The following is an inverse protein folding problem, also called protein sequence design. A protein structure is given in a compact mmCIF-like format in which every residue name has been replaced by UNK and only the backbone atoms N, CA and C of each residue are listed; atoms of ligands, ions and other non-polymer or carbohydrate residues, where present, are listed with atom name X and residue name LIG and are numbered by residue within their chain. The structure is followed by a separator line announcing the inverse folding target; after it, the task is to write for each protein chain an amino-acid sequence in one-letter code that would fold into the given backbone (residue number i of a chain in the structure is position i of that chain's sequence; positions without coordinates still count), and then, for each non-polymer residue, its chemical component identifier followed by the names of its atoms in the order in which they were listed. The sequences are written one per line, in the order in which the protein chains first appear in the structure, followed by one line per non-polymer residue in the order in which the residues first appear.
data_IF_045500202073
#
_entry.id   IF_045500202073
#
_cell.length_a   1.000
_cell.length_b   1.000
_cell.length_c   1.000
_cell.angle_alpha   90.00
_cell.angle_beta   90.00
_cell.angle_gamma   90.00
#
_symmetry.space_group_name_H-M   'P 1'
#
loop_
_entity.id
_entity.type
_entity.pdbx_description
1 polymer ?
#
# COMPACT_ATOMS: atom_id res chain seq x y z
N UNK A 1 -11.00 -26.08 -0.16
CA UNK A 1 -11.05 -24.38 0.71
C UNK A 1 -9.67 -23.99 0.25
N UNK A 2 -9.16 -22.66 -0.68
CA UNK A 2 -8.15 -21.97 -0.20
C UNK A 2 -8.35 -20.51 0.54
N UNK A 3 -7.11 -20.18 1.02
CA UNK A 3 -7.31 -18.97 2.32
C UNK A 3 -6.22 -18.02 1.55
N UNK A 4 -6.22 -17.03 2.04
CA UNK A 4 -4.76 -16.12 2.44
C UNK A 4 -4.17 -16.35 3.33
N UNK A 5 -4.56 -16.47 4.41
CA UNK A 5 -4.43 -15.97 5.67
C UNK A 5 -4.07 -17.32 6.70
N UNK A 6 -3.12 -17.35 7.33
CA UNK A 6 -2.63 -18.84 8.16
C UNK A 6 -4.02 -18.82 9.05
N UNK A 7 -3.86 -17.55 9.54
CA UNK A 7 -5.10 -17.75 10.93
C UNK A 7 -6.61 -18.16 10.53
N UNK A 8 -6.94 -18.10 9.60
CA UNK A 8 -8.74 -18.78 8.74
C UNK A 8 -7.70 -20.05 8.79
N UNK A 9 -6.69 -20.79 8.36
CA UNK A 9 -6.61 -21.84 7.68
C UNK A 9 -6.61 -22.34 9.22
N UNK A 10 -5.95 -22.11 9.98
CA UNK A 10 -5.94 -22.73 11.54
C UNK A 10 -7.10 -22.87 12.06
N UNK A 11 -7.85 -21.76 11.82
CA UNK A 11 -9.62 -21.78 12.15
C UNK A 11 -10.46 -22.93 11.70
N UNK A 12 -10.35 -22.52 10.31
CA UNK A 12 -11.33 -23.98 9.47
C UNK A 12 -10.72 -25.13 10.01
N UNK A 13 -8.49 -25.78 10.13
CA UNK A 13 -8.58 -26.95 10.84
C UNK A 13 -9.58 -27.01 12.24
N UNK A 14 -9.67 -26.03 13.53
CA UNK A 14 -10.27 -26.87 14.41
C UNK A 14 -11.72 -26.77 14.32
N UNK A 15 -12.46 -26.57 13.24
CA UNK A 15 -14.00 -27.05 12.68
C UNK A 15 -13.86 -28.32 12.38
N UNK A 16 -12.50 -28.63 11.35
CA UNK A 16 -12.59 -30.06 11.28
C UNK A 16 -12.36 -30.28 9.25
N UNK A 17 -12.00 -29.03 9.16
CA UNK A 17 -12.24 -28.76 7.73
C UNK A 17 -10.22 -28.89 7.26
N UNK A 18 -9.85 -30.30 6.81
CA UNK A 18 -8.75 -30.55 6.37
C UNK A 18 -8.12 -30.35 5.37
N UNK A 19 -8.90 -29.79 4.70
CA UNK A 19 -8.11 -29.81 3.11
C UNK A 19 -8.51 -28.25 2.65
N UNK A 20 -7.66 -27.43 3.67
CA UNK A 20 -6.85 -25.93 3.20
C UNK A 20 -5.76 -26.07 2.58
N UNK A 21 -6.09 -24.69 1.69
CA UNK A 21 -4.69 -24.59 0.80
C UNK A 21 -4.61 -23.29 1.00
N UNK A 22 -3.26 -22.58 1.28
CA UNK A 22 -2.91 -21.22 1.24
C UNK A 22 -2.26 -20.60 -0.02
N UNK A 23 -3.26 -19.55 -0.33
CA UNK A 23 -2.28 -18.90 -1.66
C UNK A 23 -2.50 -17.78 -1.51
N UNK A 24 -1.88 -16.90 -2.47
CA UNK A 24 -1.40 -15.06 -2.49
C UNK A 24 -3.31 -15.05 -2.85
N UNK A 25 -2.74 -13.19 -2.44
CA UNK A 25 -3.53 -12.49 -2.82
C UNK A 25 -3.80 -12.51 -4.35
N UNK A 26 -4.90 -12.81 -5.32
CA UNK A 26 -5.29 -12.45 -6.38
C UNK A 26 -4.30 -11.16 -6.99
N UNK A 27 -4.20 -9.91 -6.39
CA UNK A 27 -3.46 -8.60 -6.45
C UNK A 27 -1.68 -8.81 -6.98
N UNK A 28 -1.64 -10.41 -6.39
CA UNK A 28 -0.12 -10.52 -6.88
C UNK A 28 -0.17 -11.67 -7.91
N UNK A 29 -1.08 -11.54 -8.84
CA UNK A 29 -0.62 -12.50 -9.97
C UNK A 29 -0.46 -11.72 -10.85
N UNK A 30 -0.76 -10.50 -11.03
CA UNK A 30 -0.50 -9.57 -12.18
C UNK A 30 1.19 -9.29 -12.08
N UNK A 31 2.12 -9.05 -13.28
CA UNK A 31 2.93 -8.55 -13.25
C UNK A 31 2.82 -6.62 -13.07
N UNK A 32 4.08 -6.24 -13.04
CA UNK A 32 4.36 -4.77 -12.66
C UNK A 32 3.67 -3.96 -14.25
N UNK A 33 4.05 -4.76 -15.48
CA UNK A 33 3.66 -4.83 -17.01
C UNK A 33 2.50 -4.58 -17.37
N UNK A 34 1.35 -5.53 -16.60
CA UNK A 34 0.16 -5.66 -16.55
C UNK A 34 -0.66 -4.51 -15.98
N UNK A 35 0.06 -4.31 -14.80
CA UNK A 35 -0.23 -2.75 -14.14
C UNK A 35 -0.91 -1.77 -14.98
N UNK A 36 0.61 -1.81 -15.24
CA UNK A 36 1.34 -0.33 -16.17
C UNK A 36 0.39 -0.55 -17.56
N UNK A 37 -0.07 -1.54 -18.37
CA UNK A 37 -1.15 -1.76 -19.56
C UNK A 37 -2.80 -0.93 -18.63
N UNK A 38 -2.78 -1.33 -17.78
CA UNK A 38 -4.28 -0.82 -17.37
C UNK A 38 -3.93 0.78 -16.82
N UNK A 39 -2.84 0.88 -16.54
CA UNK A 39 -2.83 2.46 -15.59
C UNK A 39 -3.08 3.36 -17.19
N UNK A 40 -2.43 2.84 -18.27
CA UNK A 40 -2.44 3.87 -19.56
C UNK A 40 -3.87 4.08 -19.83
N UNK A 41 -5.15 3.21 -19.36
CA UNK A 41 -6.52 3.25 -20.18
C UNK A 41 -7.24 4.43 -19.26
N UNK A 42 -6.63 4.63 -17.91
CA UNK A 42 -7.07 5.51 -17.08
C UNK A 42 -7.09 6.91 -17.28
N UNK A 43 -7.59 8.01 -16.69
CA UNK A 43 -7.59 9.34 -16.89
C UNK A 43 -5.80 9.75 -16.64
N UNK A 44 -5.11 10.65 -17.09
CA UNK A 44 -3.61 10.81 -16.73
C UNK A 44 -4.43 12.31 -15.83
N UNK A 45 -3.58 11.55 -14.01
CA UNK A 45 -3.28 12.87 -13.40
C UNK A 45 -2.30 12.86 -13.12
N UNK A 46 -1.84 14.67 -13.34
CA UNK A 46 -0.55 15.02 -13.56
C UNK A 46 -0.49 15.49 -12.21
N UNK A 47 0.18 15.00 -11.35
CA UNK A 47 1.05 16.12 -10.14
C UNK A 47 2.44 16.03 -10.28
N UNK A 48 2.98 17.20 -9.79
CA UNK A 48 4.61 17.16 -9.75
C UNK A 48 4.81 15.84 -8.82
N UNK A 49 6.27 15.88 -7.84
CA UNK A 49 6.32 15.07 -6.97
C UNK A 49 6.04 14.59 -5.55
N UNK A 50 5.18 13.80 -5.50
CA UNK A 50 4.46 14.05 -4.35
C UNK A 50 4.65 12.63 -3.55
N UNK A 51 3.81 13.02 -2.07
CA UNK A 51 3.33 11.66 -1.17
C UNK A 51 2.34 11.37 -1.34
N UNK A 52 1.63 10.02 -1.43
CA UNK A 52 0.11 9.64 -1.83
C UNK A 52 -0.07 9.40 -0.15
N UNK A 53 -1.14 9.81 0.13
CA UNK A 53 -1.35 8.86 1.58
C UNK A 53 -2.96 8.09 1.61
N UNK A 54 -2.63 7.07 1.42
CA UNK A 54 -4.22 6.15 0.98
C UNK A 54 -4.44 5.77 2.50
N UNK A 55 -5.86 6.20 3.16
CA UNK A 55 -6.69 5.95 4.07
C UNK A 55 -7.57 5.43 3.55
N UNK A 56 -7.58 3.95 4.18
CA UNK A 56 -8.94 3.00 4.31
C UNK A 56 -9.49 3.31 4.91
N UNK A 57 -9.09 3.48 6.83
CA UNK A 57 -9.89 4.58 7.80
C UNK A 57 -8.51 5.87 7.99
N UNK A 58 -9.33 6.92 8.73
CA UNK A 58 -8.76 7.57 9.10
C UNK A 58 -7.48 7.32 10.20
N UNK A 59 -6.03 7.91 9.90
CA UNK A 59 -5.13 7.86 10.96
C UNK A 59 -4.38 9.14 11.03
N UNK A 60 -4.36 9.48 12.00
CA UNK A 60 -3.47 10.81 12.82
C UNK A 60 -1.79 10.39 12.35
N UNK A 61 -1.70 8.91 12.58
CA UNK A 61 -0.13 8.87 12.70
C UNK A 61 0.50 8.82 10.92
N UNK A 62 -0.51 8.43 9.78
CA UNK A 62 -0.31 8.80 8.73
C UNK A 62 0.03 10.04 7.98
N UNK A 63 -1.01 10.67 8.80
CA UNK A 63 -0.57 12.64 8.30
C UNK A 63 0.71 12.86 9.07
N UNK A 64 0.81 12.56 10.40
CA UNK A 64 2.36 12.88 11.12
C UNK A 64 3.61 12.42 10.47
N UNK A 65 3.49 11.08 9.79
CA UNK A 65 4.01 10.65 9.03
C UNK A 65 4.68 11.49 7.70
N UNK A 66 3.05 11.44 6.89
CA UNK A 66 3.86 12.63 5.45
C UNK A 66 4.04 13.85 6.00
N UNK A 67 3.96 14.64 6.93
CA UNK A 67 4.31 16.03 7.02
C UNK A 67 6.09 15.39 7.55
N UNK A 68 6.37 14.43 8.18
CA UNK A 68 7.73 14.23 8.88
C UNK A 68 8.44 14.44 7.37
N UNK A 69 8.25 13.32 6.36
CA UNK A 69 8.52 13.11 5.12
C UNK A 69 8.36 14.17 3.89
N UNK A 70 7.34 15.21 4.02
CA UNK A 70 7.18 16.58 3.31
C UNK A 70 8.17 17.31 3.73
N UNK A 71 8.04 17.06 4.81
CA UNK A 71 9.66 18.19 5.14
C UNK A 71 11.23 17.83 4.94
N UNK A 72 11.52 16.83 4.88
CA UNK A 72 12.51 16.28 4.46
C UNK A 72 12.69 16.38 3.26
N UNK A 73 11.90 16.19 2.47
CA UNK A 73 11.70 16.37 1.00
C UNK A 73 11.21 17.28 -0.03
N UNK A 74 10.42 17.84 0.51
CA UNK A 74 9.96 18.70 -0.15
C UNK A 74 8.57 18.38 -0.95
N UNK A 75 8.28 17.47 -0.58
CA UNK A 75 7.47 16.57 -1.66
C UNK A 75 6.01 17.04 -1.04
N UNK A 76 5.00 17.67 -2.15
CA UNK A 76 3.68 17.90 -1.99
C UNK A 76 2.88 16.30 -1.23
N UNK A 77 1.72 16.62 -0.40
CA UNK A 77 1.17 15.67 0.36
C UNK A 77 -0.51 15.50 -0.35
N UNK A 78 -0.70 14.11 -1.04
CA UNK A 78 -2.14 14.00 -1.90
C UNK A 78 -2.77 13.01 -0.62
N UNK A 79 -3.64 13.65 -0.10
CA UNK A 79 -4.78 12.40 0.54
C UNK A 79 -5.67 11.95 -0.02
N UNK A 80 -5.59 10.51 -0.31
CA UNK A 80 -7.17 9.71 -1.02
C UNK A 80 -7.68 9.41 0.31
N UNK A 81 -8.93 9.34 -0.18
CA UNK A 81 -9.87 8.53 1.08
C UNK A 81 -11.09 7.95 0.73
N UNK A 82 -10.64 6.53 1.35
CA UNK A 82 -12.39 6.06 0.82
C UNK A 82 -13.61 6.15 1.18
N UNK A 83 -13.33 7.01 2.62
CA UNK A 83 -14.82 7.62 2.87
C UNK A 83 -15.30 8.98 2.58
N UNK A 84 -16.31 9.32 2.38
CA UNK A 84 -17.03 10.58 2.08
C UNK A 84 -16.89 11.54 3.23
N UNK A 85 -15.86 12.42 3.34
CA UNK A 85 -15.77 13.82 4.23
C UNK A 85 -16.63 14.74 3.88
N UNK A 86 -17.10 15.75 5.03
CA UNK A 86 -18.41 16.82 4.56
C UNK A 86 -17.43 17.68 4.19
N UNK A 87 -16.48 17.94 4.55
CA UNK A 87 -15.13 19.00 4.16
C UNK A 87 -14.10 18.47 4.00
N UNK A 88 -13.84 19.01 2.38
CA UNK A 88 -12.58 18.47 1.99
C UNK A 88 -11.42 19.75 1.82
N UNK A 89 -10.37 19.53 2.17
CA UNK A 89 -9.16 20.52 2.49
C UNK A 89 -8.46 19.96 0.70
N UNK A 90 -7.68 21.07 0.57
CA UNK A 90 -6.72 21.00 -0.48
C UNK A 90 -5.91 19.75 -0.66
N UNK A 91 -5.67 19.46 -1.69
CA UNK A 91 -5.41 17.92 -2.37
C UNK A 91 -6.39 17.02 -1.54
N UNK A 92 -7.51 16.68 -1.27
CA UNK A 92 -8.17 15.57 -1.55
C UNK A 92 -8.46 14.86 -2.27
N UNK A 93 -8.88 13.86 -2.84
CA UNK A 93 -9.34 12.89 -3.93
C UNK A 93 -9.89 12.11 -3.05
N UNK A 94 -11.75 12.10 -3.72
CA UNK A 94 -12.68 11.51 -2.99
C UNK A 94 -13.37 10.63 -4.31
N UNK A 95 -13.35 10.90 -5.53
CA UNK A 95 -13.58 10.42 -6.28
C UNK A 95 -12.29 10.13 -6.91
N UNK A 96 -12.01 8.56 -7.06
CA UNK A 96 -11.25 8.07 -7.67
C UNK A 96 -11.89 6.25 -8.40
N UNK A 97 -11.37 5.95 -9.18
CA UNK A 97 -11.61 4.28 -9.33
C UNK A 97 -10.28 3.68 -9.00
N UNK A 98 -10.57 2.34 -9.47
CA UNK A 98 -8.94 1.39 -8.95
C UNK A 98 -8.26 1.88 -10.19
N UNK A 99 -8.36 1.91 -11.32
CA UNK A 99 -7.26 2.57 -12.38
C UNK A 99 -6.37 3.66 -11.59
N UNK A 100 -7.28 5.07 -11.31
CA UNK A 100 -6.80 6.32 -10.51
C UNK A 100 -5.90 6.21 -9.37
N UNK A 101 -6.57 5.01 -8.87
CA UNK A 101 -5.75 4.43 -7.55
C UNK A 101 -4.26 4.13 -7.95
N UNK A 102 -4.55 3.13 -8.95
CA UNK A 102 -3.25 2.34 -9.51
C UNK A 102 -1.68 3.44 -10.01
N UNK A 103 -2.68 4.67 -10.83
CA UNK A 103 -2.19 5.48 -11.18
C UNK A 103 -1.23 6.19 -10.34
N UNK A 104 -2.02 6.82 -9.14
CA UNK A 104 -1.40 7.76 -7.70
C UNK A 104 -0.45 6.99 -7.53
N UNK A 105 -0.49 5.62 -7.42
CA UNK A 105 0.10 4.83 -6.52
C UNK A 105 1.63 4.56 -7.71
N UNK A 106 1.36 4.95 -8.75
CA UNK A 106 2.42 4.65 -9.77
C UNK A 106 3.13 5.46 -9.52
N UNK A 107 2.93 6.82 -9.64
CA UNK A 107 3.13 8.19 -9.93
C UNK A 107 3.81 9.10 -8.67
N UNK A 108 3.70 8.36 -7.63
CA UNK A 108 4.04 8.76 -6.45
C UNK A 108 5.50 8.63 -6.08
N UNK A 109 6.54 9.22 -5.18
CA UNK A 109 7.54 9.30 -4.79
C UNK A 109 7.69 8.32 -3.31
N UNK A 110 6.62 8.11 -3.01
CA UNK A 110 6.27 7.56 -1.51
C UNK A 110 4.77 7.37 -1.75
N UNK A 111 4.92 6.05 -0.84
CA UNK A 111 3.19 5.49 -0.70
C UNK A 111 2.92 5.78 0.89
N UNK A 112 2.28 6.08 1.67
CA UNK A 112 1.78 6.01 3.08
C UNK A 112 0.37 5.06 2.98
N UNK A 113 0.29 4.17 3.85
CA UNK A 113 -0.87 3.66 3.49
C UNK A 113 -1.21 2.69 5.27
N UNK A 114 -2.53 2.13 5.78
CA UNK A 114 -2.64 1.46 6.81
C UNK A 114 -3.20 0.01 5.52
N UNK A 115 -3.45 0.18 4.45
CA UNK A 115 -4.15 -1.15 3.29
C UNK A 115 -3.42 -1.62 2.70
N UNK A 116 -3.33 -2.95 3.00
CA UNK A 116 -2.64 -4.31 2.37
C UNK A 116 -2.93 -3.87 0.61
N UNK A 117 -3.80 -3.90 0.15
CA UNK A 117 -3.80 -3.28 -1.37
C UNK A 117 -2.78 -2.56 -1.99
N UNK A 118 -2.93 -1.54 -1.17
CA UNK A 118 -1.41 -0.42 -2.08
C UNK A 118 0.00 -0.93 -1.09
N UNK A 119 0.13 -1.19 0.03
CA UNK A 119 1.48 -2.40 0.19
C UNK A 119 1.49 -3.38 -0.92
N UNK A 120 0.61 -3.77 -1.74
CA UNK A 120 0.70 -4.67 -2.83
C UNK A 120 0.63 -4.28 -3.82
N UNK A 121 0.04 -3.00 -4.16
CA UNK A 121 0.56 -2.44 -5.39
C UNK A 121 1.63 -1.43 -5.47
N UNK A 122 2.42 -1.20 -4.15
CA UNK A 122 3.72 -0.47 -4.40
C UNK A 122 4.63 -1.52 -4.11
N UNK A 123 4.69 -2.68 -3.78
CA UNK A 123 5.75 -3.69 -4.07
C UNK A 123 5.78 -4.22 -5.95
N UNK A 124 4.92 -4.38 -6.08
CA UNK A 124 4.41 -4.58 -7.63
C UNK A 124 5.02 -3.96 -8.30
N UNK A 125 4.31 -2.10 -8.53
CA UNK A 125 4.94 -1.13 -9.11
C UNK A 125 6.10 -0.49 -8.68
N UNK A 126 7.13 -1.11 -7.73
CA UNK A 126 8.33 -0.41 -7.17
C UNK A 126 8.14 0.53 -6.32
N UNK A 127 7.68 0.91 -6.13
CA UNK A 127 7.51 2.36 -5.22
C UNK A 127 8.38 2.15 -3.51
N UNK A 128 8.58 3.42 -3.25
CA UNK A 128 8.78 3.61 -1.85
C UNK A 128 7.66 3.36 -1.33
N UNK A 129 7.62 2.93 0.35
CA UNK A 129 6.50 2.89 1.06
C UNK A 129 7.04 2.53 2.28
N UNK A 130 5.44 3.46 3.51
CA UNK A 130 5.41 2.65 4.27
C UNK A 130 4.08 2.24 5.07
N UNK A 131 3.93 1.41 5.73
CA UNK A 131 2.72 1.39 6.42
C UNK A 131 2.36 1.41 7.56
N UNK A 132 1.61 1.87 8.64
CA UNK A 132 1.42 2.01 9.65
C UNK A 132 1.33 0.55 10.20
N UNK A 133 0.77 0.19 11.21
CA UNK A 133 0.22 -0.37 12.02
C UNK A 133 -1.03 -0.62 12.69
N UNK A 134 -1.88 -1.67 12.36
CA UNK A 134 -3.09 -1.66 12.93
C UNK A 134 -3.57 -3.06 13.41
N UNK A 135 -4.46 -2.90 14.08
CA UNK A 135 -4.89 -4.65 14.57
C UNK A 135 -4.62 -5.33 13.50
N UNK A 136 -5.10 -5.26 12.07
CA UNK A 136 -5.99 -5.91 11.06
C UNK A 136 -4.12 -5.68 10.02
N UNK A 137 -2.96 -5.39 10.51
CA UNK A 137 -1.92 -5.64 9.85
C UNK A 137 -1.32 -7.14 9.19
N UNK A 138 -1.97 -8.17 9.82
CA UNK A 138 -1.14 -9.55 9.84
C UNK A 138 -1.16 -9.64 8.56
N UNK A 139 -1.95 -9.42 7.60
CA UNK A 139 -1.60 -9.53 5.92
C UNK A 139 -0.18 -8.77 5.23
N UNK A 140 0.13 -7.56 6.00
CA UNK A 140 0.80 -6.30 5.55
C UNK A 140 2.32 -7.09 6.18
N UNK A 141 2.27 -7.48 7.37
CA UNK A 141 3.25 -8.37 8.33
C UNK A 141 3.79 -9.49 7.48
N UNK A 142 3.09 -10.47 7.17
CA UNK A 142 3.36 -11.52 6.00
C UNK A 142 3.78 -11.58 5.57
N UNK A 143 2.96 -10.23 4.16
CA UNK A 143 4.00 -9.99 3.07
C UNK A 143 5.31 -9.21 2.84
N UNK A 144 5.52 -8.51 4.20
CA UNK A 144 6.92 -7.39 4.56
C UNK A 144 7.73 -8.49 4.77
N UNK A 145 7.29 -9.76 5.55
CA UNK A 145 8.25 -10.69 6.42
C UNK A 145 9.01 -11.63 4.81
N UNK A 146 8.01 -11.77 3.99
CA UNK A 146 8.69 -12.87 2.78
C UNK A 146 9.62 -12.08 2.37
N UNK A 147 9.27 -10.71 1.82
CA UNK A 147 10.81 -9.95 1.31
C UNK A 147 11.65 -9.46 1.98
N UNK A 148 11.28 -9.65 3.16
CA UNK A 148 12.86 -9.37 4.17
C UNK A 148 12.38 -7.96 4.49
N UNK A 149 11.60 -7.17 4.18
CA UNK A 149 11.61 -5.69 4.57
C UNK A 149 10.67 -4.83 5.80
N UNK A 150 10.46 -5.80 6.84
CA UNK A 150 9.58 -5.36 8.03
C UNK A 150 9.31 -3.68 8.19
N UNK A 151 10.76 -3.56 8.20
CA UNK A 151 11.31 -2.04 8.97
C UNK A 151 10.11 -1.06 7.71
N UNK A 152 9.21 -1.77 6.55
CA UNK A 152 8.66 -0.88 6.46
C UNK A 152 7.39 -0.45 6.95
N UNK A 153 7.34 -1.74 7.99
CA UNK A 153 5.73 -1.12 8.95
C UNK A 153 6.15 -0.93 10.57
N UNK A 154 5.74 0.74 10.54
CA UNK A 154 5.98 1.14 11.16
C UNK A 154 5.19 1.48 12.76
N UNK A 155 5.64 1.75 13.98
CA UNK A 155 4.40 1.55 15.04
C UNK A 155 5.65 2.71 15.44
N UNK A 156 4.63 4.13 16.06
CA UNK A 156 4.66 5.16 16.60
C UNK A 156 6.26 5.82 16.47
N UNK A 157 7.23 5.43 14.99
CA UNK A 157 8.74 5.96 14.76
C UNK A 157 8.41 6.39 13.44
N UNK A 158 9.43 7.28 13.42
CA UNK A 158 9.36 8.25 11.89
C UNK A 158 10.39 7.27 11.65
N UNK A 159 10.56 6.63 9.85
CA UNK A 159 11.56 6.23 9.85
C UNK A 159 12.89 6.89 9.16
N UNK A 160 14.29 5.90 9.04
CA UNK A 160 15.32 6.42 8.23
C UNK A 160 15.28 6.94 6.79
N UNK A 161 15.17 7.86 6.63
CA UNK A 161 14.89 8.23 4.85
C UNK A 161 16.25 7.89 4.16
N UNK A 162 17.40 7.41 4.85
CA UNK A 162 17.70 6.77 3.87
C UNK A 162 18.12 5.64 3.35
N UNK A 163 17.44 4.93 4.14
CA UNK A 163 16.93 3.53 3.74
C UNK A 163 15.94 2.97 2.90
N UNK A 164 16.41 3.14 1.49
CA UNK A 164 15.60 2.40 0.59
C UNK A 164 14.97 1.37 -0.09
N UNK A 165 13.91 0.85 -0.17
CA UNK A 165 14.18 -0.41 -0.84
C UNK A 165 14.68 -0.76 -2.19
N UNK A 166 15.15 -1.64 -2.27
CA UNK A 166 15.89 -2.06 -3.57
C UNK A 166 15.52 -3.12 -4.07
N UNK A 167 14.88 -2.82 -5.65
CA UNK A 167 14.13 -3.72 -6.26
C UNK A 167 15.03 -4.25 -7.20
N UNK A 168 15.32 -5.34 -6.68
CA UNK A 168 15.73 -6.24 -7.53
C UNK A 168 15.43 -6.56 -9.10
N UNK A 169 15.58 -6.08 -10.50
CA UNK A 169 15.21 -6.86 -11.60
C UNK A 169 15.59 -8.24 -11.74
N UNK A 170 14.49 -8.74 -11.40
CA UNK A 170 14.51 -10.54 -11.65
C UNK A 170 14.34 -10.42 -13.41
N UNK A 171 15.54 -10.21 -13.62
CA UNK A 171 15.47 -11.12 -15.47
C UNK A 171 14.56 -11.87 -15.84
N UNK A 172 13.46 -11.90 -16.48
CA UNK A 172 12.72 -12.75 -16.76
C UNK A 172 12.78 -13.49 -18.11
#
# INVERSE_FOLDING_TARGET
ISVREKAIADRLGTIGIKKVKMTCDPTLLLTKKDYLQLIKRGTRLSYGKYILVYHLAYSDELNKLAGYISQQTGFEVINVHTQLRTRRKKMEIQDFGPIDLLSLINNAEYVLTTSFHAVAFSLILEKQFYAIKTAFSNRIENILRCMNIENRLLEDTFPDMTQRIVYTQVES
#
